data_IF_596191900020
#
_entry.id   IF_596191900020
#
_cell.length_a   1.000
_cell.length_b   1.000
_cell.length_c   1.000
_cell.angle_alpha   90.00
_cell.angle_beta   90.00
_cell.angle_gamma   90.00
#
_symmetry.space_group_name_H-M   'P 1'
#
loop_
_entity.id
_entity.type
_entity.pdbx_description
1 polymer ?
#
# COMPACT_ATOMS: atom_id res chain seq x y z
N UNK A 1 2.33 -4.99 -15.09
CA UNK A 1 2.94 -4.01 -14.53
C UNK A 1 3.86 -4.66 -13.93
N UNK A 2 5.33 -4.90 -14.07
CA UNK A 2 6.60 -5.47 -13.12
C UNK A 2 6.33 -4.41 -11.91
N UNK A 3 6.66 -4.85 -10.79
CA UNK A 3 7.09 -3.48 -9.90
C UNK A 3 8.48 -3.01 -9.97
N UNK A 4 8.54 -2.24 -9.86
CA UNK A 4 10.01 -1.11 -10.09
C UNK A 4 9.87 -0.54 -8.83
N UNK A 5 11.27 -0.91 -8.00
CA UNK A 5 11.69 0.34 -6.81
C UNK A 5 11.89 1.69 -7.34
N UNK A 6 11.95 2.41 -6.21
CA UNK A 6 12.05 3.93 -6.75
C UNK A 6 12.60 4.56 -5.40
N UNK A 7 13.92 5.37 -5.35
CA UNK A 7 14.00 6.35 -4.29
C UNK A 7 12.48 7.20 -3.85
N UNK A 8 11.61 7.47 -3.34
CA UNK A 8 11.28 8.06 -3.02
C UNK A 8 11.63 9.43 -3.00
N UNK A 9 10.68 10.59 -2.79
CA UNK A 9 10.78 11.53 -2.51
C UNK A 9 9.58 12.26 -1.61
N UNK A 10 9.80 13.27 -1.16
CA UNK A 10 8.87 13.92 0.13
C UNK A 10 7.66 14.76 -0.90
N UNK A 11 7.91 15.09 -2.01
CA UNK A 11 7.02 15.52 -3.04
C UNK A 11 6.29 14.66 -3.76
N UNK A 12 6.70 13.32 -3.56
CA UNK A 12 5.93 12.24 -4.43
C UNK A 12 4.95 11.41 -3.31
N UNK A 13 5.33 11.76 -2.06
CA UNK A 13 4.60 10.87 -1.04
C UNK A 13 2.69 12.28 -1.24
N UNK A 14 3.80 13.61 -0.89
CA UNK A 14 2.80 14.97 -1.21
C UNK A 14 1.47 14.75 -2.14
N UNK A 15 2.26 14.29 -3.89
CA UNK A 15 1.09 14.37 -4.81
C UNK A 15 0.37 12.98 -4.56
N UNK A 16 1.17 12.01 -4.01
CA UNK A 16 0.02 10.41 -3.86
C UNK A 16 -1.57 10.92 -2.76
N UNK A 17 -0.81 11.67 -1.78
CA UNK A 17 -2.02 11.34 -0.88
C UNK A 17 -3.10 12.58 -1.75
N UNK A 18 -2.62 13.57 -2.10
CA UNK A 18 -3.34 14.55 -2.34
C UNK A 18 -3.99 14.02 -3.81
N UNK A 19 -3.54 13.33 -4.76
CA UNK A 19 -4.16 12.76 -5.80
C UNK A 19 -5.56 11.49 -5.62
N UNK A 20 -4.96 10.69 -4.31
CA UNK A 20 -6.00 9.55 -4.01
C UNK A 20 -7.14 9.32 -4.46
N UNK A 21 -8.20 10.76 -3.53
CA UNK A 21 -9.73 10.99 -3.80
C UNK A 21 -10.07 10.61 -5.55
N UNK A 22 -9.71 11.78 -5.87
CA UNK A 22 -9.75 11.82 -6.94
C UNK A 22 -9.83 10.53 -7.99
N UNK A 23 -8.61 10.21 -7.98
CA UNK A 23 -8.00 8.90 -8.48
C UNK A 23 -9.32 7.66 -7.94
N UNK A 24 -9.28 7.67 -7.02
CA UNK A 24 -10.65 6.49 -6.74
C UNK A 24 -11.45 6.65 -7.19
N UNK A 25 -12.15 8.26 -6.76
CA UNK A 25 -13.89 8.66 -7.28
C UNK A 25 -13.49 8.48 -9.19
N UNK A 26 -12.64 8.82 -9.78
CA UNK A 26 -12.76 8.04 -11.77
C UNK A 26 -12.95 6.60 -11.77
N UNK A 27 -11.94 5.24 -10.55
CA UNK A 27 -11.83 4.24 -10.73
C UNK A 27 -13.20 3.64 -10.55
N UNK A 28 -14.00 4.44 -9.10
CA UNK A 28 -15.61 3.92 -8.97
C UNK A 28 -16.25 4.04 -10.09
N UNK A 29 -16.14 5.32 -10.32
CA UNK A 29 -17.38 5.58 -11.29
C UNK A 29 -16.91 5.18 -13.03
N UNK A 30 -15.82 4.32 -13.35
CA UNK A 30 -15.62 3.93 -14.85
C UNK A 30 -16.59 3.03 -14.98
N UNK A 31 -16.77 2.88 -16.02
CA UNK A 31 -18.04 1.51 -16.80
C UNK A 31 -16.66 0.23 -16.87
N UNK A 32 -15.65 0.85 -17.08
CA UNK A 32 -14.13 -0.27 -17.47
C UNK A 32 -14.38 -1.49 -16.43
N UNK A 33 -14.26 -2.57 -17.13
CA UNK A 33 -13.70 -4.00 -16.31
C UNK A 33 -12.83 -3.94 -15.76
N UNK A 34 -13.37 -5.19 -14.70
CA UNK A 34 -12.39 -4.58 -13.63
C UNK A 34 -10.62 -4.84 -13.73
N UNK A 35 -10.40 -5.40 -15.16
CA UNK A 35 -8.67 -6.11 -15.37
C UNK A 35 -8.33 -4.90 -16.28
N UNK A 36 -9.40 -3.90 -16.98
CA UNK A 36 -8.94 -2.85 -17.75
C UNK A 36 -9.21 -0.96 -17.38
N UNK A 37 -8.56 -0.58 -17.86
CA UNK A 37 -8.85 0.60 -17.48
C UNK A 37 -8.89 1.27 -18.75
N UNK A 38 -10.03 1.64 -19.72
CA UNK A 38 -10.29 2.73 -20.90
C UNK A 38 -9.35 3.38 -21.58
N UNK A 39 -9.30 3.68 -22.85
CA UNK A 39 -8.23 5.45 -22.98
C UNK A 39 -9.07 6.37 -22.10
N UNK A 40 -10.73 6.38 -22.28
CA UNK A 40 -10.91 7.52 -21.37
C UNK A 40 -10.56 8.02 -20.20
N UNK A 41 -10.82 6.73 -19.25
CA UNK A 41 -10.82 6.67 -17.87
C UNK A 41 -9.47 6.62 -17.27
N UNK A 42 -8.42 6.01 -17.91
CA UNK A 42 -6.85 6.35 -18.41
C UNK A 42 -6.62 7.76 -18.31
N UNK A 43 -7.38 8.47 -19.35
CA UNK A 43 -6.89 10.46 -19.60
C UNK A 43 -7.18 11.01 -18.58
N UNK A 44 -8.42 10.40 -17.81
CA UNK A 44 -9.12 11.08 -16.40
C UNK A 44 -8.10 10.57 -15.23
N UNK A 45 -7.81 9.59 -15.40
CA UNK A 45 -6.84 9.55 -14.01
C UNK A 45 -5.25 9.77 -14.27
N UNK A 46 -4.84 10.39 -15.56
CA UNK A 46 -3.29 10.73 -15.82
C UNK A 46 -3.55 12.50 -15.41
N UNK A 47 -4.74 12.99 -15.87
CA UNK A 47 -5.19 14.44 -15.52
C UNK A 47 -5.18 14.88 -14.17
N UNK A 48 -5.93 13.84 -13.65
CA UNK A 48 -6.34 13.78 -12.08
C UNK A 48 -4.76 13.68 -11.14
N UNK A 49 -3.70 12.87 -11.81
CA UNK A 49 -2.09 12.87 -11.29
C UNK A 49 -1.23 14.32 -11.82
N UNK A 50 -1.81 14.49 -13.06
CA UNK A 50 -0.94 15.81 -13.20
C UNK A 50 -1.29 16.96 -12.52
N UNK A 51 -2.64 16.96 -11.83
CA UNK A 51 -3.08 18.54 -10.98
C UNK A 51 -2.48 18.67 -9.48
N UNK A 52 -1.82 17.10 -9.28
CA UNK A 52 -0.89 17.37 -7.74
C UNK A 52 0.37 17.21 -8.27
N UNK A 53 1.12 17.73 -8.96
CA UNK A 53 2.37 17.56 -9.37
C UNK A 53 2.95 16.35 -9.88
N UNK A 54 2.35 15.15 -10.02
CA UNK A 54 2.66 14.15 -10.66
C UNK A 54 2.69 13.96 -12.51
N UNK A 55 3.81 12.98 -13.02
CA UNK A 55 3.87 13.01 -14.87
C UNK A 55 2.45 12.27 -14.89
N UNK A 56 1.47 11.58 -14.56
CA UNK A 56 0.56 11.01 -14.82
C UNK A 56 0.31 10.06 -13.39
N UNK A 57 -0.74 9.34 -14.27
CA UNK A 57 -1.18 7.70 -13.77
C UNK A 57 -0.35 6.80 -13.28
N UNK A 58 0.81 6.83 -13.94
CA UNK A 58 1.71 5.33 -14.22
C UNK A 58 2.81 5.85 -12.46
N UNK A 59 2.56 7.11 -12.80
CA UNK A 59 3.98 7.55 -11.47
C UNK A 59 2.84 7.25 -10.33
N UNK A 60 1.94 7.73 -10.21
CA UNK A 60 1.07 7.91 -8.76
C UNK A 60 0.68 6.14 -8.56
N UNK A 61 0.90 5.12 -9.48
CA UNK A 61 0.86 3.75 -9.61
C UNK A 61 2.17 3.37 -9.18
N UNK A 62 3.19 3.72 -9.38
CA UNK A 62 4.68 3.13 -9.07
C UNK A 62 4.83 3.85 -7.71
N UNK A 63 4.56 5.19 -7.35
CA UNK A 63 4.71 5.59 -6.14
C UNK A 63 3.41 4.53 -5.25
N UNK A 64 2.63 4.56 -5.13
CA UNK A 64 1.83 4.10 -4.35
C UNK A 64 2.11 2.28 -4.35
N UNK A 65 2.95 1.51 -5.67
CA UNK A 65 3.48 0.38 -5.15
C UNK A 65 4.47 0.30 -4.20
N UNK A 66 5.72 1.57 -4.08
CA UNK A 66 6.45 1.52 -3.24
C UNK A 66 6.13 1.75 -2.12
N UNK A 67 5.46 2.54 -1.87
CA UNK A 67 4.68 3.05 -0.45
C UNK A 67 3.54 1.46 0.55
N UNK A 68 3.22 0.80 -0.71
CA UNK A 68 2.68 0.02 -0.26
C UNK A 68 4.10 -1.45 0.32
N UNK A 69 4.84 -1.35 -0.03
CA UNK A 69 5.88 -2.22 -0.08
C UNK A 69 6.69 -1.78 1.40
N UNK A 70 6.30 -0.76 1.96
CA UNK A 70 7.09 -0.62 2.99
C UNK A 70 5.84 -0.85 4.18
N UNK A 71 4.45 -0.97 3.89
CA UNK A 71 3.73 -0.97 4.74
C UNK A 71 3.47 -2.68 5.00
N UNK A 72 4.02 -3.40 3.88
CA UNK A 72 4.20 -4.96 3.73
C UNK A 72 5.06 -5.62 5.18
N UNK A 73 5.66 -4.37 5.28
CA UNK A 73 6.80 -4.60 6.93
C UNK A 73 6.71 -4.05 7.96
N UNK A 74 5.70 -3.22 7.82
CA UNK A 74 5.34 -1.91 8.71
C UNK A 74 4.35 -2.43 10.18
N UNK A 75 4.40 -2.06 11.28
CA UNK A 75 4.01 -2.86 12.34
C UNK A 75 2.88 -1.93 13.12
N UNK A 76 1.41 -1.98 12.70
CA UNK A 76 0.41 -0.77 12.98
C UNK A 76 0.50 -0.34 14.89
N UNK A 77 0.79 -1.65 15.59
CA UNK A 77 0.91 -1.80 16.82
C UNK A 77 1.75 -0.80 17.65
N UNK A 78 3.11 -0.97 17.06
CA UNK A 78 4.16 -0.49 17.14
C UNK A 78 4.61 0.86 16.71
N UNK A 79 3.93 1.42 15.71
CA UNK A 79 4.27 2.32 14.73
C UNK A 79 5.54 2.21 13.89
N UNK A 80 5.90 1.17 13.88
CA UNK A 80 7.31 0.83 13.49
C UNK A 80 7.57 -0.24 12.40
N UNK A 81 8.69 0.48 11.42
CA UNK A 81 8.99 -0.77 10.19
C UNK A 81 9.93 -1.85 10.80
N UNK A 82 9.22 -3.51 11.12
CA UNK A 82 9.70 -4.24 11.35
C UNK A 82 10.40 -5.36 10.51
N UNK A 83 10.33 -5.12 9.14
CA UNK A 83 10.16 -6.25 8.08
C UNK A 83 8.84 -6.97 8.12
N UNK A 84 8.94 -7.78 6.79
CA UNK A 84 7.34 -8.40 6.80
C UNK A 84 8.06 -10.11 7.36
N UNK A 85 8.39 -10.54 7.34
CA UNK A 85 8.81 -11.89 7.88
C UNK A 85 8.61 -12.22 9.11
N UNK A 86 9.17 -10.50 10.31
CA UNK A 86 9.11 -10.50 11.60
C UNK A 86 7.30 -9.73 11.88
N UNK A 87 6.98 -8.78 11.06
CA UNK A 87 5.14 -8.27 11.34
C UNK A 87 4.60 -9.94 11.05
N UNK A 88 4.98 -11.05 9.93
CA UNK A 88 4.01 -11.87 10.30
C UNK A 88 4.34 -12.74 10.89
N UNK A 89 5.37 -12.85 11.76
CA UNK A 89 5.26 -13.34 13.39
C UNK A 89 4.46 -12.86 14.31
N UNK A 90 4.83 -11.76 14.60
CA UNK A 90 4.46 -10.92 15.55
C UNK A 90 2.56 -10.89 14.70
N UNK A 91 1.97 -10.69 14.05
CA UNK A 91 0.90 -11.17 14.25
C UNK A 91 0.12 -12.40 14.44
N UNK A 92 0.79 -13.39 14.01
CA UNK A 92 0.20 -14.65 14.65
C UNK A 92 0.53 -14.93 15.79
N UNK A 93 1.31 -14.16 16.63
CA UNK A 93 1.76 -13.88 17.88
C UNK A 93 0.29 -13.40 19.14
N UNK A 94 -0.25 -12.54 18.30
CA UNK A 94 -1.38 -11.81 18.73
C UNK A 94 -2.51 -12.54 18.72
N UNK A 95 -2.66 -13.02 17.20
CA UNK A 95 -3.70 -13.92 17.15
C UNK A 95 -3.77 -14.94 18.31
N UNK A 96 -3.07 -15.51 18.50
CA UNK A 96 -2.71 -16.55 19.40
C UNK A 96 -3.13 -15.95 20.93
N UNK A 97 -2.40 -14.77 21.08
CA UNK A 97 -2.86 -14.30 22.50
C UNK A 97 -4.59 -13.30 22.51
N UNK A 98 -5.04 -13.15 21.03
CA UNK A 98 -6.63 -12.48 21.62
C UNK A 98 -7.36 -13.50 22.05
N UNK A 99 -7.84 -13.31 23.02
CA UNK A 99 -9.22 -13.87 23.67
C UNK A 99 -10.20 -13.41 22.94
N UNK A 100 -10.24 -12.81 22.16
CA UNK A 100 -12.30 -12.33 21.38
C UNK A 100 -12.17 -13.40 20.60
N UNK A 101 -11.53 -14.03 19.58
CA UNK A 101 -11.54 -14.90 18.52
C UNK A 101 -11.43 -16.10 19.25
N UNK A 102 -12.74 -16.83 18.89
CA UNK A 102 -12.99 -18.06 18.76
C UNK A 102 -11.57 -19.08 18.18
N UNK A 103 -11.56 -20.49 19.15
CA UNK A 103 -10.34 -21.30 18.83
C UNK A 103 -10.44 -21.90 17.22
N UNK A 104 -11.68 -21.61 17.02
CA UNK A 104 -11.57 -22.08 15.19
C UNK A 104 -11.49 -21.13 13.95
N UNK A 105 -11.83 -20.22 14.64
CA UNK A 105 -11.54 -18.98 13.20
C UNK A 105 -9.93 -18.42 13.95
N UNK A 106 -9.51 -18.42 15.35
CA UNK A 106 -8.07 -18.71 15.39
C UNK A 106 -7.05 -19.39 14.53
N UNK A 107 -7.16 -20.52 14.25
CA UNK A 107 -6.80 -21.75 13.50
C UNK A 107 -6.59 -21.10 12.11
N UNK A 108 -7.86 -20.53 11.21
CA UNK A 108 -8.22 -19.97 10.16
C UNK A 108 -7.49 -18.67 9.97
N UNK A 109 -7.28 -17.76 11.17
CA UNK A 109 -6.48 -16.47 10.77
C UNK A 109 -5.24 -16.54 10.58
N UNK A 110 -4.45 -17.57 11.43
CA UNK A 110 -3.11 -18.26 11.23
C UNK A 110 -2.84 -18.45 9.96
N UNK A 111 -3.33 -19.50 9.73
CA UNK A 111 -3.18 -20.05 8.18
C UNK A 111 -3.61 -19.22 7.29
N UNK A 112 -4.42 -18.48 7.13
CA UNK A 112 -4.17 -17.09 6.37
C UNK A 112 -2.50 -16.02 6.39
N UNK A 113 -2.72 -15.71 7.89
CA UNK A 113 -1.47 -14.76 8.54
C UNK A 113 -0.36 -15.58 7.90
N UNK A 114 0.01 -16.79 8.02
CA UNK A 114 1.39 -17.65 7.18
C UNK A 114 1.23 -17.86 5.61
N UNK A 115 0.16 -17.81 5.29
CA UNK A 115 0.03 -18.15 3.91
C UNK A 115 0.53 -16.98 3.18
N UNK A 116 0.92 -15.61 3.74
CA UNK A 116 1.19 -14.38 3.15
C UNK A 116 3.12 -14.55 3.02
N UNK A 117 3.11 -15.79 3.33
CA UNK A 117 4.64 -15.78 3.15
C UNK A 117 4.99 -16.42 2.05
N UNK A 118 4.28 -17.04 1.76
CA UNK A 118 4.31 -17.68 0.36
C UNK A 118 4.58 -16.60 -0.91
N UNK A 119 4.15 -15.25 -0.95
CA UNK A 119 3.92 -14.43 -1.83
C UNK A 119 5.74 -13.55 -1.80
N UNK A 120 6.34 -13.98 -2.73
CA UNK A 120 7.66 -13.45 -2.70
C UNK A 120 7.72 -11.74 -2.98
N UNK A 121 8.04 -10.63 -2.16
CA UNK A 121 8.04 -9.50 -2.27
C UNK A 121 9.68 -9.28 -2.55
N UNK A 122 10.29 -8.76 -3.32
CA UNK A 122 11.49 -8.15 -3.53
C UNK A 122 11.99 -7.06 -1.66
N UNK A 123 13.36 -7.43 -1.45
CA UNK A 123 13.74 -6.78 -0.36
C UNK A 123 13.48 -5.43 -0.59
N UNK A 124 13.19 -4.53 0.13
CA UNK A 124 13.96 -2.74 0.48
C UNK A 124 15.12 -2.57 -0.13
N UNK A 125 15.50 -1.60 -1.60
CA UNK A 125 16.46 -1.15 -1.77
C UNK A 125 16.57 0.14 -1.06
N UNK A 126 15.75 0.57 -1.17
CA UNK A 126 15.42 2.40 -0.73
C UNK A 126 15.51 2.03 0.56
N UNK A 127 16.43 2.26 1.60
CA UNK A 127 15.90 2.13 3.16
C UNK A 127 15.24 3.48 3.60
N UNK A 128 15.54 4.40 3.29
CA UNK A 128 15.09 6.08 3.04
C UNK A 128 13.87 5.93 2.30
N UNK A 129 13.05 5.49 1.91
CA UNK A 129 11.86 4.87 1.93
C UNK A 129 11.03 4.53 3.19
N UNK A 130 11.75 3.86 4.05
CA UNK A 130 11.25 3.64 5.19
C UNK A 130 11.09 5.02 5.91
N UNK A 131 11.96 5.53 6.39
CA UNK A 131 11.86 6.57 6.95
C UNK A 131 10.39 7.69 6.43
N UNK A 132 11.27 7.85 5.31
CA UNK A 132 9.48 8.77 4.85
C UNK A 132 8.62 8.39 4.68
N UNK A 133 7.93 6.68 4.12
CA UNK A 133 6.73 6.69 5.10
C UNK A 133 6.51 6.39 6.64
N UNK A 134 7.84 6.47 7.51
CA UNK A 134 7.16 6.52 8.69
C UNK A 134 6.53 8.08 9.27
N UNK A 135 7.40 9.23 8.58
CA UNK A 135 7.38 10.76 8.68
C UNK A 135 6.12 11.06 8.45
N UNK A 136 5.66 10.16 7.44
CA UNK A 136 4.30 10.77 6.96
C UNK A 136 3.46 9.56 7.35
N UNK A 137 3.70 8.56 8.10
CA UNK A 137 2.66 7.28 8.90
C UNK A 137 1.07 7.56 8.73
N UNK A 138 0.93 8.60 9.49
CA UNK A 138 -0.67 9.71 10.08
C UNK A 138 -1.28 9.99 8.56
N UNK A 139 -0.78 10.39 7.96
CA UNK A 139 -1.78 10.87 6.40
C UNK A 139 -1.56 9.45 5.94
N UNK A 140 -0.94 8.97 5.45
CA UNK A 140 -0.98 7.51 4.50
C UNK A 140 -1.90 6.64 5.13
N UNK A 141 -1.74 6.83 6.29
CA UNK A 141 -2.29 5.24 6.97
C UNK A 141 -4.23 6.09 6.95
N UNK A 142 -4.52 7.31 6.87
CA UNK A 142 -5.66 7.66 6.56
C UNK A 142 -6.17 7.98 4.76
N UNK A 143 -5.57 7.58 4.19
CA UNK A 143 -5.05 7.97 2.85
C UNK A 143 -6.04 6.90 2.34
N UNK A 144 -6.77 7.60 1.33
CA UNK A 144 -7.47 6.69 0.51
C UNK A 144 -7.06 5.68 -1.09
N UNK A 145 -5.37 6.17 -0.69
CA UNK A 145 -3.84 5.36 -1.41
C UNK A 145 -3.74 4.18 -1.69
N UNK A 146 -4.59 3.29 -0.56
CA UNK A 146 -4.11 2.28 -0.79
C UNK A 146 -5.62 1.13 -1.19
N UNK A 147 -6.40 2.43 -1.20
CA UNK A 147 -8.03 1.20 -2.06
C UNK A 147 -7.61 0.77 -3.68
#
# INVERSE_FOLDING_TARGET
>A
MEFVQIKLTEKQIIGLLAAADEINQIRENSHDGFYQTGPETTAKLDAAARKYDLSGYDEFKTIRANVIQVFTGYDDVTKRYVGREQLIRLQVARIKADRRIPANEKVHEIEITEAQRQCTIPAIRFRSNIDLVHEHYAPLRSSDFQK
#
